data_IF_171271894854
#
_entry.id   IF_171271894854
#
_cell.length_a   1.000
_cell.length_b   1.000
_cell.length_c   1.000
_cell.angle_alpha   90.00
_cell.angle_beta   90.00
_cell.angle_gamma   90.00
#
_symmetry.space_group_name_H-M   'P 1'
#
loop_
_entity.id
_entity.type
_entity.pdbx_description
1 polymer ?
#
# COMPACT_ATOMS: atom_id res chain seq x y z
N UNK A 1 63.71 4.13 -20.75
CA UNK A 1 63.21 4.88 -19.84
C UNK A 1 62.05 3.43 -18.93
N UNK A 2 62.92 3.49 -17.59
CA UNK A 2 62.17 2.22 -16.92
C UNK A 2 61.47 2.46 -16.27
N UNK A 3 60.35 1.01 -16.41
CA UNK A 3 58.99 1.12 -15.14
C UNK A 3 58.85 1.59 -14.01
N UNK A 4 58.02 2.22 -13.53
CA UNK A 4 57.68 2.12 -12.14
C UNK A 4 56.28 2.80 -11.83
N UNK A 5 55.05 1.47 -12.07
CA UNK A 5 53.30 1.58 -11.63
C UNK A 5 53.94 1.75 -9.86
N UNK A 6 53.49 2.86 -8.81
CA UNK A 6 52.66 2.27 -7.45
C UNK A 6 51.96 1.46 -7.20
N UNK A 7 51.83 0.35 -7.10
CA UNK A 7 50.71 0.05 -6.10
C UNK A 7 50.74 -0.02 -4.89
N UNK A 8 49.55 0.54 -4.29
CA UNK A 8 49.36 0.43 -2.82
C UNK A 8 48.06 0.15 -2.82
N UNK A 9 47.99 -1.26 -3.03
CA UNK A 9 47.10 -2.49 -2.15
C UNK A 9 47.11 -2.32 -0.76
N UNK A 10 46.45 -1.26 0.10
CA UNK A 10 45.50 -1.45 1.25
C UNK A 10 45.15 -2.12 1.85
N UNK A 11 45.94 -3.80 1.87
CA UNK A 11 44.99 -5.04 2.51
C UNK A 11 44.74 -3.97 4.07
N UNK A 12 43.83 -3.43 4.38
CA UNK A 12 43.71 -3.47 5.80
C UNK A 12 43.54 -5.09 6.66
N UNK A 13 44.21 -5.96 7.10
CA UNK A 13 43.98 -6.96 8.23
C UNK A 13 42.89 -6.61 9.14
N UNK A 14 42.01 -7.40 9.30
CA UNK A 14 41.00 -7.07 10.07
C UNK A 14 41.34 -7.43 11.33
N UNK A 15 41.58 -6.31 13.00
CA UNK A 15 41.66 -6.35 14.04
C UNK A 15 40.79 -7.64 14.45
N UNK A 16 40.49 -8.85 14.78
CA UNK A 16 39.25 -10.00 14.90
C UNK A 16 39.23 -9.87 16.57
N UNK A 17 40.53 -9.35 17.33
CA UNK A 17 40.67 -9.29 18.84
C UNK A 17 40.28 -7.46 19.32
N UNK A 18 39.99 -6.93 18.70
CA UNK A 18 39.73 -5.23 19.24
C UNK A 18 38.08 -5.64 18.53
N UNK A 19 37.55 -6.28 17.99
CA UNK A 19 35.76 -6.28 17.09
C UNK A 19 35.55 -6.91 18.64
N UNK A 20 36.19 -8.25 18.89
CA UNK A 20 35.37 -9.23 19.72
C UNK A 20 35.73 -8.63 21.02
N UNK A 21 36.15 -8.05 21.89
CA UNK A 21 36.13 -7.26 23.14
C UNK A 21 34.98 -5.94 23.20
N UNK A 22 34.97 -5.17 22.03
CA UNK A 22 33.96 -4.25 21.95
C UNK A 22 32.72 -4.59 21.89
N UNK A 23 32.49 -5.87 20.97
CA UNK A 23 31.06 -7.05 20.88
C UNK A 23 30.74 -7.23 22.12
N UNK A 24 32.19 -7.83 23.17
CA UNK A 24 31.63 -8.50 24.66
C UNK A 24 31.67 -7.76 25.69
N UNK A 25 32.02 -6.21 25.42
CA UNK A 25 31.83 -5.02 26.65
C UNK A 25 30.39 -4.72 26.18
N UNK A 26 30.09 -4.31 24.93
CA UNK A 26 28.34 -4.19 24.60
C UNK A 26 27.42 -5.06 25.21
N UNK A 27 27.61 -6.35 24.88
CA UNK A 27 26.83 -7.41 25.91
C UNK A 27 26.73 -7.23 27.29
N UNK A 28 27.90 -7.02 27.92
CA UNK A 28 27.91 -6.70 29.05
C UNK A 28 27.41 -5.35 29.80
N UNK A 29 27.49 -4.62 29.26
CA UNK A 29 26.75 -2.95 29.20
C UNK A 29 25.34 -3.61 29.35
N UNK A 30 24.49 -4.50 27.75
CA UNK A 30 23.61 -4.52 27.62
C UNK A 30 23.13 -5.76 28.91
N UNK A 31 23.69 -6.59 29.17
CA UNK A 31 23.23 -7.49 30.42
C UNK A 31 23.06 -6.72 31.47
N UNK A 32 23.82 -5.43 31.90
CA UNK A 32 23.83 -4.56 33.35
C UNK A 32 22.48 -3.99 32.96
N UNK A 33 22.64 -3.06 31.37
CA UNK A 33 21.69 -2.27 32.10
C UNK A 33 20.02 -2.74 31.91
N UNK A 34 19.91 -4.12 31.20
CA UNK A 34 18.55 -5.20 31.12
C UNK A 34 18.37 -5.64 32.96
N UNK A 35 19.30 -5.66 33.46
CA UNK A 35 19.33 -6.31 35.15
C UNK A 35 18.78 -5.29 35.67
N UNK A 36 19.25 -4.29 35.59
CA UNK A 36 18.93 -2.91 36.47
C UNK A 36 17.38 -2.81 35.98
N UNK A 37 17.26 -2.45 34.90
CA UNK A 37 15.53 -2.50 34.55
C UNK A 37 14.81 -3.69 35.21
N UNK A 38 15.71 -4.50 34.80
CA UNK A 38 14.51 -6.15 35.44
C UNK A 38 14.44 -5.59 37.37
N UNK A 39 15.19 -5.00 37.87
CA UNK A 39 15.32 -4.75 39.39
C UNK A 39 14.42 -3.62 39.59
N UNK A 40 14.24 -2.57 38.94
CA UNK A 40 13.66 -1.65 38.98
C UNK A 40 12.55 -1.87 38.43
N UNK A 41 11.84 -2.62 37.71
CA UNK A 41 10.37 -2.85 37.22
C UNK A 41 10.24 -3.95 38.46
N UNK A 42 11.19 -5.01 39.08
CA UNK A 42 10.37 -6.00 39.83
C UNK A 42 10.32 -5.40 41.59
N UNK A 43 11.51 -4.25 41.78
CA UNK A 43 11.00 -3.27 42.90
C UNK A 43 10.10 -2.23 42.92
N UNK A 44 9.60 -1.82 41.80
CA UNK A 44 8.50 -1.16 41.24
C UNK A 44 6.92 -1.95 41.41
N UNK A 45 6.86 -3.05 41.29
CA UNK A 45 6.14 -4.18 41.42
C UNK A 45 5.71 -4.49 42.86
N UNK A 46 6.81 -4.16 43.92
CA UNK A 46 6.73 -4.21 45.51
C UNK A 46 5.76 -3.05 45.83
N UNK A 47 6.56 -2.00 44.95
CA UNK A 47 5.72 -0.57 45.63
C UNK A 47 3.71 -0.44 45.23
N UNK A 48 3.29 -2.02 44.83
CA UNK A 48 2.07 -1.90 44.66
C UNK A 48 1.79 -3.27 45.45
N UNK A 49 2.62 -3.49 46.23
CA UNK A 49 1.80 -4.48 47.82
C UNK A 49 2.11 -3.51 48.67
N UNK A 50 1.87 -2.39 48.67
CA UNK A 50 1.44 -1.61 50.04
C UNK A 50 0.05 -0.74 50.06
N UNK A 51 -0.98 -1.96 50.12
CA UNK A 51 -1.98 -1.41 51.40
C UNK A 51 -1.53 -2.03 52.30
N UNK A 52 -1.28 -1.26 53.55
CA UNK A 52 -1.51 -1.99 55.09
C UNK A 52 -0.17 -1.29 55.61
N UNK A 53 -0.09 1.00 55.63
CA UNK A 53 0.50 1.64 56.33
C UNK A 53 -0.18 2.89 56.48
N UNK A 54 -1.70 2.87 56.03
CA UNK A 54 -2.83 4.10 56.83
C UNK A 54 -3.81 3.66 57.46
N UNK A 55 -4.13 3.74 58.40
CA UNK A 55 -4.73 3.06 59.46
C UNK A 55 -6.48 3.71 59.07
N UNK A 56 -7.47 3.07 58.86
CA UNK A 56 -8.64 3.03 59.59
C UNK A 56 -9.30 1.62 59.83
N UNK A 57 -10.41 1.70 60.52
CA UNK A 57 -10.60 0.74 61.46
C UNK A 57 -11.73 -0.26 60.99
N UNK A 58 -11.46 -1.08 61.52
CA UNK A 58 -12.82 -2.48 61.09
C UNK A 58 -14.02 -2.36 62.20
N UNK A 59 -14.88 -2.94 62.27
CA UNK A 59 -16.12 -3.32 61.26
C UNK A 59 -17.55 -2.73 62.45
N UNK A 60 -18.50 -2.78 61.65
CA UNK A 60 -20.20 -3.02 62.04
C UNK A 60 -20.41 -3.62 60.78
N UNK A 61 -21.60 -4.45 60.26
CA UNK A 61 -22.82 -5.14 60.93
C UNK A 61 -23.85 -4.54 60.31
N UNK A 62 -25.11 -5.00 59.66
CA UNK A 62 -26.62 -4.96 59.50
C UNK A 62 -27.33 -4.56 58.21
N UNK A 63 -28.26 -5.64 58.04
CA UNK A 63 -29.04 -5.46 57.11
C UNK A 63 -29.50 -4.53 57.07
N UNK A 64 -31.05 -4.49 55.90
CA UNK A 64 -31.64 -5.38 55.55
C UNK A 64 -32.80 -4.46 54.71
N UNK A 65 -33.33 -4.94 53.41
CA UNK A 65 -34.40 -4.94 52.82
C UNK A 65 -34.36 -3.82 51.32
N UNK A 66 -34.48 -3.95 50.49
CA UNK A 66 -36.41 -4.66 49.79
C UNK A 66 -35.93 -4.99 48.03
N UNK A 67 -36.05 -6.17 47.47
CA UNK A 67 -37.75 -6.45 46.65
C UNK A 67 -37.91 -5.36 46.44
N UNK A 68 -38.48 -5.48 45.09
CA UNK A 68 -38.75 -6.53 43.91
C UNK A 68 -39.27 -6.33 42.96
N UNK A 69 -39.00 -6.81 41.70
CA UNK A 69 -39.89 -7.80 40.86
C UNK A 69 -40.51 -7.22 39.14
N UNK A 70 -39.86 -8.29 38.50
CA UNK A 70 -41.11 -8.43 37.65
C UNK A 70 -40.91 -7.83 36.21
N UNK A 71 -41.21 -8.22 35.08
CA UNK A 71 -41.82 -8.11 33.78
C UNK A 71 -40.76 -8.85 32.35
N UNK A 72 -41.33 -9.98 32.47
CA UNK A 72 -41.25 -10.24 30.97
C UNK A 72 -42.38 -9.95 30.15
N UNK A 73 -42.21 -9.41 29.16
CA UNK A 73 -42.98 -9.88 27.60
C UNK A 73 -42.86 -10.25 26.86
N UNK A 74 -42.93 -10.91 25.76
CA UNK A 74 -42.52 -11.64 24.80
C UNK A 74 -43.87 -11.02 23.73
N UNK A 75 -43.34 -10.60 22.59
CA UNK A 75 -44.88 -10.06 21.55
C UNK A 75 -43.94 -9.96 20.07
N UNK A 76 -43.95 -10.61 19.05
CA UNK A 76 -44.36 -11.06 18.07
C UNK A 76 -44.14 -9.48 17.12
N UNK A 77 -43.36 -10.02 15.50
CA UNK A 77 -43.73 -9.33 14.60
C UNK A 77 -43.64 -7.40 13.93
N UNK A 78 -43.12 -7.46 12.78
CA UNK A 78 -42.98 -6.34 11.99
C UNK A 78 -41.86 -7.21 11.12
N UNK A 79 -42.58 -7.68 9.77
CA UNK A 79 -41.74 -8.07 8.74
C UNK A 79 -41.65 -6.65 7.48
N UNK A 80 -40.42 -6.51 7.19
CA UNK A 80 -40.18 -5.29 6.51
C UNK A 80 -39.42 -5.90 5.38
N UNK A 81 -39.27 -6.48 4.40
CA UNK A 81 -39.32 -6.89 3.47
C UNK A 81 -39.01 -5.66 2.36
N UNK A 82 -37.42 -5.28 1.87
CA UNK A 82 -37.32 -4.02 0.78
C UNK A 82 -36.81 -5.45 -0.34
N UNK A 83 -37.61 -4.86 -1.68
CA UNK A 83 -37.41 -6.20 -2.24
C UNK A 83 -36.29 -5.81 -3.41
N UNK A 84 -35.48 -6.58 -4.17
CA UNK A 84 -34.45 -5.70 -4.91
C UNK A 84 -34.60 -5.47 -5.99
N UNK A 85 -34.01 -4.63 -7.17
CA UNK A 85 -34.12 -3.82 -8.08
C UNK A 85 -34.68 -5.21 -9.33
N UNK A 86 -35.15 -4.52 -10.46
CA UNK A 86 -35.57 -5.72 -11.33
C UNK A 86 -34.54 -5.81 -12.28
N UNK A 87 -34.53 -7.38 -13.26
CA UNK A 87 -33.53 -7.35 -14.26
C UNK A 87 -34.04 -6.34 -15.44
N UNK A 88 -33.07 -5.94 -16.16
CA UNK A 88 -33.34 -5.21 -16.98
C UNK A 88 -32.89 -6.40 -18.22
N UNK A 89 -33.73 -7.24 -18.67
CA UNK A 89 -33.93 -7.97 -20.41
C UNK A 89 -32.72 -7.06 -21.24
N UNK A 90 -32.71 -8.52 -21.99
CA UNK A 90 -32.00 -8.02 -23.25
C UNK A 90 -33.11 -7.70 -24.67
N UNK A 91 -32.47 -7.56 -26.05
CA UNK A 91 -32.54 -7.29 -27.18
C UNK A 91 -32.87 -5.91 -27.35
N UNK A 92 -32.56 -5.10 -28.70
CA UNK A 92 -31.99 -5.64 -29.88
C UNK A 92 -31.03 -4.99 -30.74
N UNK A 93 -30.40 -5.84 -31.41
CA UNK A 93 -29.05 -5.31 -32.52
C UNK A 93 -29.93 -4.55 -33.64
N UNK A 94 -28.86 -3.47 -33.83
CA UNK A 94 -28.51 -3.60 -35.63
C UNK A 94 -27.07 -3.31 -36.00
N UNK A 95 -26.52 -4.01 -37.01
CA UNK A 95 -25.72 -3.99 -38.08
C UNK A 95 -26.35 -3.74 -39.10
N UNK A 96 -25.99 -2.52 -40.28
CA UNK A 96 -25.29 -3.28 -41.07
C UNK A 96 -23.90 -2.38 -40.96
N UNK A 97 -22.66 -3.12 -41.68
CA UNK A 97 -22.11 -4.06 -43.25
C UNK A 97 -22.03 -2.64 -43.88
N UNK A 98 -20.45 -2.75 -43.80
CA UNK A 98 -20.11 -2.22 -44.87
C UNK A 98 -18.53 -1.72 -45.47
N UNK A 99 -17.41 -2.47 -45.60
CA UNK A 99 -15.93 -2.23 -45.61
C UNK A 99 -16.15 -0.98 -46.62
N UNK A 100 -15.02 -0.65 -46.76
CA UNK A 100 -13.77 -0.14 -47.83
C UNK A 100 -12.98 0.82 -47.87
N UNK A 101 -11.26 0.29 -47.47
CA UNK A 101 -10.42 0.97 -47.61
C UNK A 101 -9.94 0.97 -49.36
N UNK A 102 -8.86 1.83 -49.59
CA UNK A 102 -9.01 3.12 -50.48
C UNK A 102 -8.56 2.49 -51.58
N UNK A 103 -9.66 3.21 -53.06
CA UNK A 103 -8.75 3.61 -54.60
C UNK A 103 -7.60 4.27 -54.82
N UNK A 104 -6.41 4.24 -55.30
CA UNK A 104 -5.19 4.53 -55.51
C UNK A 104 -5.25 5.41 -56.72
N UNK A 105 -5.13 6.26 -57.02
CA UNK A 105 -4.67 6.96 -58.06
C UNK A 105 -3.85 8.22 -58.10
N UNK A 106 -3.01 7.65 -59.38
CA UNK A 106 -1.78 8.08 -59.64
C UNK A 106 -1.51 9.22 -60.61
N UNK A 107 -1.21 10.46 -60.35
CA UNK A 107 -0.26 11.24 -61.10
C UNK A 107 -0.44 12.15 -62.21
N UNK A 108 -0.84 13.36 -62.59
CA UNK A 108 1.32 13.91 -62.67
C UNK A 108 0.94 15.51 -62.04
N UNK A 109 2.62 15.60 -61.65
CA UNK A 109 2.16 17.57 -61.30
C UNK A 109 2.40 18.48 -62.08
N UNK A 110 2.88 19.30 -62.06
CA UNK A 110 4.27 20.64 -61.84
C UNK A 110 4.40 21.33 -60.94
N UNK A 111 5.65 21.52 -60.88
CA UNK A 111 6.74 22.16 -59.88
C UNK A 111 5.87 23.61 -60.02
N UNK A 112 5.78 24.18 -58.68
CA UNK A 112 5.71 25.76 -58.55
C UNK A 112 6.66 25.95 -57.04
N UNK A 113 7.71 26.76 -56.30
CA UNK A 113 8.04 27.48 -55.47
C UNK A 113 7.93 26.69 -53.85
N UNK A 114 9.48 26.88 -53.40
CA UNK A 114 9.95 26.62 -51.63
C UNK A 114 9.69 28.41 -51.84
N UNK A 115 8.21 28.52 -50.74
CA UNK A 115 8.05 29.31 -49.84
C UNK A 115 7.71 27.92 -48.71
N UNK A 116 9.17 28.43 -47.48
CA UNK A 116 8.78 28.36 -46.16
C UNK A 116 7.80 28.86 -45.98
N UNK A 117 6.60 29.13 -45.17
CA UNK A 117 5.71 29.40 -44.77
C UNK A 117 5.99 29.07 -43.54
N UNK A 118 6.33 29.65 -42.12
CA UNK A 118 6.60 29.07 -41.17
C UNK A 118 4.90 28.57 -40.79
N UNK A 119 5.23 26.77 -40.71
CA UNK A 119 4.20 26.29 -40.23
C UNK A 119 4.02 27.05 -38.66
N UNK A 120 3.05 27.30 -38.47
CA UNK A 120 2.57 27.56 -36.93
C UNK A 120 2.88 26.18 -36.21
N UNK A 121 4.50 26.21 -34.85
CA UNK A 121 4.51 25.14 -34.34
C UNK A 121 3.20 25.01 -33.53
N UNK A 122 2.39 23.82 -34.11
CA UNK A 122 1.24 23.34 -33.23
C UNK A 122 2.10 22.88 -31.80
N UNK A 123 2.39 23.34 -30.93
CA UNK A 123 2.75 23.56 -29.70
C UNK A 123 1.49 22.34 -29.20
N UNK A 124 1.91 21.35 -29.40
CA UNK A 124 1.47 19.68 -28.92
C UNK A 124 1.30 20.57 -27.50
N UNK A 125 -0.47 20.39 -26.86
CA UNK A 125 -0.73 20.82 -25.37
C UNK A 125 0.04 19.89 -24.30
N UNK A 126 1.13 19.63 -24.14
CA UNK A 126 1.86 19.51 -23.34
C UNK A 126 0.39 19.00 -21.97
N UNK A 127 0.67 17.93 -21.24
CA UNK A 127 -0.26 17.76 -20.09
C UNK A 127 0.34 18.40 -19.33
N UNK A 128 -0.93 18.94 -18.32
CA UNK A 128 -0.05 19.92 -17.04
C UNK A 128 0.49 18.82 -15.78
N UNK A 129 1.44 19.34 -15.06
CA UNK A 129 2.12 18.43 -14.13
C UNK A 129 0.69 18.26 -13.39
N UNK A 130 0.78 17.31 -12.29
CA UNK A 130 -0.50 17.00 -11.40
C UNK A 130 0.15 17.63 -10.03
N UNK A 131 -1.10 18.25 -9.44
CA UNK A 131 -0.73 18.55 -8.30
C UNK A 131 0.06 17.98 -7.21
N UNK A 132 0.31 19.07 -6.17
CA UNK A 132 1.87 18.57 -4.93
C UNK A 132 0.96 17.37 -4.20
N UNK A 133 -0.31 17.56 -3.92
CA UNK A 133 -0.99 17.26 -3.58
C UNK A 133 -2.45 16.65 -4.05
N UNK A 134 -2.94 14.87 -3.87
CA UNK A 134 -4.12 14.52 -5.28
C UNK A 134 -5.37 15.10 -4.89
N UNK A 135 -6.14 15.47 -5.36
CA UNK A 135 -7.43 15.76 -5.26
C UNK A 135 -8.22 14.51 -4.81
N UNK A 136 -8.42 12.88 -5.32
CA UNK A 136 -8.77 12.15 -5.19
C UNK A 136 -8.52 11.01 -4.20
N UNK A 137 -7.73 11.98 -3.22
CA UNK A 137 -7.60 10.87 -1.55
C UNK A 137 -9.01 10.99 -0.82
N UNK A 138 -9.30 9.94 -0.46
CA UNK A 138 -10.09 9.66 0.67
C UNK A 138 -10.19 9.69 1.85
N UNK A 139 -8.78 9.59 2.10
CA UNK A 139 -8.08 9.24 3.28
C UNK A 139 -8.49 7.92 4.21
N UNK A 140 -9.50 7.90 5.30
CA UNK A 140 -9.01 6.81 6.24
C UNK A 140 -9.53 5.32 5.44
N UNK A 141 -9.38 3.92 5.44
CA UNK A 141 -9.91 2.89 4.48
C UNK A 141 -10.16 1.95 5.50
N UNK A 142 -11.18 1.06 5.21
CA UNK A 142 -11.21 0.13 5.92
C UNK A 142 -10.28 -1.00 5.24
N UNK A 143 -9.80 -1.92 6.02
CA UNK A 143 -9.02 -2.65 5.64
C UNK A 143 -9.15 -4.18 6.64
N UNK A 144 -9.69 -5.28 5.72
CA UNK A 144 -10.61 -6.93 5.99
C UNK A 144 -9.47 -7.54 5.66
N UNK A 145 -9.31 -8.80 6.12
CA UNK A 145 -8.99 -9.87 5.61
C UNK A 145 -9.21 -11.66 5.31
N UNK A 146 -10.67 -11.39 5.94
CA UNK A 146 -11.06 -12.27 5.91
C UNK A 146 -12.26 -12.48 4.55
N UNK A 147 -12.05 -11.93 3.44
CA UNK A 147 -12.87 -12.24 1.90
C UNK A 147 -11.79 -12.55 1.16
N UNK A 148 -11.88 -13.45 0.51
CA UNK A 148 -11.38 -14.23 -0.56
C UNK A 148 -10.96 -13.30 -1.73
N UNK A 149 -9.29 -13.03 -1.81
CA UNK A 149 -9.38 -11.86 -3.55
C UNK A 149 -9.02 -12.59 -4.47
N UNK A 150 -9.96 -12.31 -5.55
CA UNK A 150 -10.02 -12.86 -6.96
C UNK A 150 -9.36 -11.79 -8.07
N UNK A 151 -7.51 -12.02 -8.38
CA UNK A 151 -6.99 -11.37 -9.01
C UNK A 151 -7.86 -10.60 -10.23
N UNK A 152 -7.98 -11.60 -10.66
CA UNK A 152 -8.96 -10.86 -12.30
C UNK A 152 -10.00 -10.15 -12.17
N UNK A 153 -10.71 -10.34 -11.20
CA UNK A 153 -12.17 -9.20 -10.63
C UNK A 153 -11.04 -7.91 -10.10
N UNK A 154 -10.13 -8.29 -9.55
CA UNK A 154 -8.95 -6.85 -9.33
C UNK A 154 -8.86 -6.46 -10.62
N UNK A 155 -8.64 -6.89 -11.46
CA UNK A 155 -7.89 -6.33 -12.97
C UNK A 155 -8.85 -5.60 -13.56
N UNK A 156 -10.17 -6.41 -13.33
CA UNK A 156 -11.12 -5.45 -13.97
C UNK A 156 -11.96 -4.34 -13.33
N UNK A 157 -11.93 -4.56 -12.09
CA UNK A 157 -12.00 -3.39 -11.07
C UNK A 157 -10.69 -2.06 -11.16
N UNK A 158 -9.89 -2.46 -11.90
CA UNK A 158 -8.65 -1.49 -11.90
C UNK A 158 -8.00 -1.47 -13.25
N UNK A 159 -9.40 -1.10 -14.47
CA UNK A 159 -9.16 -1.03 -15.85
C UNK A 159 -7.73 -0.36 -16.56
N UNK A 160 -7.85 0.88 -15.96
CA UNK A 160 -6.38 1.83 -15.83
C UNK A 160 -4.98 1.04 -16.07
N UNK A 161 -5.15 -0.13 -14.85
CA UNK A 161 -3.52 -0.64 -14.91
C UNK A 161 -3.14 -1.84 -15.98
N UNK A 162 -2.31 -1.29 -16.20
CA UNK A 162 -1.71 -1.98 -17.46
C UNK A 162 -0.90 -3.12 -17.26
N UNK A 163 -0.55 -3.93 -18.18
CA UNK A 163 0.41 -5.35 -18.12
C UNK A 163 1.28 -4.85 -17.34
N UNK A 164 1.73 -5.97 -16.53
CA UNK A 164 3.05 -5.71 -15.24
C UNK A 164 2.60 -4.85 -14.04
N UNK A 165 1.29 -4.07 -13.93
CA UNK A 165 1.04 -3.53 -12.82
C UNK A 165 1.67 -2.54 -12.89
N UNK A 166 1.49 -1.28 -14.16
CA UNK A 166 2.21 -0.20 -14.49
C UNK A 166 0.91 0.37 -14.78
N UNK A 167 1.06 1.92 -13.77
CA UNK A 167 -0.40 2.71 -14.39
C UNK A 167 0.69 4.27 -14.44
N UNK A 168 0.16 5.12 -14.84
CA UNK A 168 0.23 6.41 -15.21
C UNK A 168 -1.01 7.44 -15.33
N UNK A 169 -1.18 8.51 -14.84
CA UNK A 169 -2.04 9.46 -14.71
C UNK A 169 -2.61 9.50 -16.42
N UNK A 170 -4.39 9.73 -16.85
CA UNK A 170 -4.63 10.45 -18.10
C UNK A 170 -4.24 11.78 -18.10
N UNK A 171 -4.87 12.94 -17.36
CA UNK A 171 -5.10 13.77 -17.73
C UNK A 171 -3.95 14.74 -16.94
N UNK A 172 -3.05 14.53 -16.07
CA UNK A 172 -1.64 15.17 -15.88
C UNK A 172 -0.71 14.51 -15.90
N UNK A 173 0.95 15.16 -16.06
CA UNK A 173 2.41 14.39 -15.78
C UNK A 173 2.26 13.76 -13.89
N UNK A 174 2.57 13.15 -13.92
CA UNK A 174 3.08 12.70 -12.32
C UNK A 174 4.96 13.05 -12.15
N UNK A 175 4.73 14.28 -11.28
CA UNK A 175 6.44 14.05 -11.06
C UNK A 175 7.34 12.84 -10.65
N UNK A 176 6.44 11.81 -9.77
CA UNK A 176 6.61 10.82 -9.11
C UNK A 176 6.47 9.37 -9.91
N UNK A 177 7.91 9.32 -10.54
CA UNK A 177 8.37 7.82 -10.99
C UNK A 177 8.73 6.92 -9.98
N UNK A 178 7.73 6.10 -9.70
CA UNK A 178 7.98 4.59 -8.71
C UNK A 178 7.86 3.77 -9.55
N UNK A 179 8.82 3.13 -8.65
CA UNK A 179 9.03 1.38 -8.61
C UNK A 179 8.98 0.72 -7.38
N UNK A 180 7.72 -0.05 -6.97
CA UNK A 180 7.61 -0.12 -5.81
C UNK A 180 7.47 -2.07 -5.87
N UNK A 181 9.16 -2.31 -5.10
CA UNK A 181 9.48 -3.67 -4.95
C UNK A 181 8.87 -4.55 -3.73
N UNK A 182 8.53 -5.42 -4.47
CA UNK A 182 8.04 -6.46 -2.86
C UNK A 182 8.98 -7.18 -3.15
N UNK A 183 9.91 -8.07 -1.93
CA UNK A 183 10.50 -9.22 -1.73
C UNK A 183 9.63 -10.14 -1.06
N UNK A 184 9.61 -11.10 -2.11
CA UNK A 184 8.43 -11.98 -2.02
C UNK A 184 9.27 -13.80 -2.07
N UNK A 185 8.64 -14.50 -1.23
CA UNK A 185 8.36 -16.21 -1.05
C UNK A 185 7.50 -16.14 -0.59
N UNK A 186 6.58 -17.97 -1.57
CA UNK A 186 5.70 -18.36 -0.77
C UNK A 186 4.25 -17.42 -0.51
N UNK A 187 3.81 -16.07 -0.59
CA UNK A 187 3.13 -15.49 0.11
C UNK A 187 1.78 -14.86 -0.71
N UNK A 188 1.33 -15.99 -1.63
CA UNK A 188 0.31 -15.52 -2.78
C UNK A 188 -0.88 -14.75 -2.01
N UNK A 189 -0.95 -15.30 -1.25
CA UNK A 189 -2.26 -14.74 -0.49
C UNK A 189 -2.14 -13.17 -0.05
N UNK A 190 -1.16 -12.98 0.68
CA UNK A 190 -0.98 -11.53 0.91
C UNK A 190 -0.72 -10.82 -0.34
N UNK A 191 0.16 -11.22 -0.72
CA UNK A 191 -0.23 -10.57 -2.18
C UNK A 191 -1.74 -9.81 -2.99
N UNK A 192 -2.03 -10.82 -3.00
CA UNK A 192 -3.88 -10.87 -3.97
C UNK A 192 -3.97 -9.44 -2.82
N UNK A 193 -4.48 -9.75 -1.21
CA UNK A 193 -4.97 -8.71 -0.64
C UNK A 193 -3.59 -7.24 -0.94
N UNK A 194 -2.68 -7.56 -1.03
CA UNK A 194 -1.52 -6.13 -1.15
C UNK A 194 -2.14 -5.47 -2.48
N UNK A 195 -2.48 -6.09 -3.63
CA UNK A 195 -2.74 -5.74 -4.83
C UNK A 195 -4.02 -4.94 -4.86
N UNK A 196 -4.89 -5.88 -4.16
CA UNK A 196 -6.37 -5.23 -3.86
C UNK A 196 -6.24 -3.90 -3.30
N UNK A 197 -6.15 -3.88 -1.89
CA UNK A 197 -6.39 -2.42 -1.15
C UNK A 197 -4.84 -1.77 -2.24
N UNK A 198 -3.55 -1.61 -2.32
CA UNK A 198 -2.88 -0.79 -3.04
C UNK A 198 -3.11 -0.49 -4.74
N UNK A 199 -3.78 -1.08 -5.68
CA UNK A 199 -3.62 -0.45 -7.11
C UNK A 199 -4.58 0.69 -6.79
N UNK A 200 -6.02 0.78 -6.07
CA UNK A 200 -6.76 1.92 -5.83
C UNK A 200 -6.07 2.93 -5.35
N UNK A 201 -5.21 3.11 -4.41
CA UNK A 201 -4.62 3.85 -3.47
C UNK A 201 -3.69 4.76 -4.70
N UNK A 202 -2.90 4.03 -4.68
CA UNK A 202 -1.86 4.84 -5.72
C UNK A 202 -2.11 5.11 -6.95
N UNK A 203 -3.21 4.97 -7.94
CA UNK A 203 -3.86 5.45 -8.78
C UNK A 203 -4.22 6.85 -8.21
N UNK A 204 -5.51 6.99 -6.85
CA UNK A 204 -5.22 8.06 -6.19
C UNK A 204 -4.02 9.23 -5.92
N UNK A 205 -3.65 8.74 -5.57
CA UNK A 205 -2.07 9.52 -5.27
C UNK A 205 -1.78 9.90 -6.85
N UNK A 206 -2.35 9.95 -8.19
CA UNK A 206 -1.77 10.24 -9.24
C UNK A 206 -0.32 9.73 -9.77
N UNK A 207 0.21 8.72 -9.32
CA UNK A 207 1.33 8.23 -9.41
C UNK A 207 2.06 7.70 -10.97
N UNK A 208 3.01 7.49 -11.33
CA UNK A 208 3.81 7.15 -12.25
C UNK A 208 4.13 5.29 -11.97
N UNK A 209 3.66 4.71 -11.78
CA UNK A 209 4.14 3.41 -10.83
C UNK A 209 4.12 2.06 -11.77
N UNK A 210 4.82 1.27 -11.15
CA UNK A 210 5.04 0.00 -11.85
C UNK A 210 5.26 -0.99 -10.20
N UNK A 211 4.53 -1.75 -10.59
CA UNK A 211 5.00 -3.12 -9.28
C UNK A 211 5.87 -4.14 -9.38
N UNK A 212 6.76 -4.51 -8.48
CA UNK A 212 7.56 -6.02 -9.14
C UNK A 212 7.76 -6.17 -8.25
N UNK A 213 7.05 -8.08 -8.37
CA UNK A 213 7.66 -8.66 -7.05
C UNK A 213 9.11 -9.60 -7.55
N UNK A 214 9.81 -9.59 -6.49
CA UNK A 214 10.99 -10.28 -6.41
C UNK A 214 11.06 -11.22 -5.44
N UNK A 215 11.01 -12.37 -6.42
CA UNK A 215 10.39 -13.59 -6.17
C UNK A 215 11.79 -14.37 -5.44
N UNK A 216 12.02 -14.79 -4.12
CA UNK A 216 13.21 -15.81 -4.09
C UNK A 216 13.15 -16.99 -4.41
N UNK A 217 14.11 -17.39 -5.00
CA UNK A 217 14.25 -18.62 -5.40
C UNK A 217 15.22 -19.72 -4.27
N UNK A 218 14.99 -20.62 -3.71
CA UNK A 218 16.02 -21.54 -3.19
C UNK A 218 16.85 -22.86 -3.83
N UNK A 219 17.73 -22.46 -4.28
CA UNK A 219 18.27 -23.83 -5.13
C UNK A 219 19.03 -24.89 -3.68
#
# INVERSE_FOLDING_TARGET
>A
MRLREPLLSGSAAMPGASLQRACRLLVAVCALHLGVTLVYYLAGRDLSRLPQLVGVSTPLQGGSNSAAAIGQSSGELRTGGARPPPPLGASSQPRPGGDSSPVVDSGPGPASNLTSVPVPHTTALSLPACPEESPLLVGPMLIEFNMPVDLELVAKQNPNVKMGGRYAPRDCVSPHKVAIIIPFRNRQEHLKYWLYYLHPVLQRQQLDYGIYVINQISF
#
